data_IF_358657830817
#
_entry.id   IF_358657830817
#
_cell.length_a   1.000
_cell.length_b   1.000
_cell.length_c   1.000
_cell.angle_alpha   90.00
_cell.angle_beta   90.00
_cell.angle_gamma   90.00
#
_symmetry.space_group_name_H-M   'P 1'
#
loop_
_entity.id
_entity.type
_entity.pdbx_description
1 polymer ?
#
# COMPACT_ATOMS: atom_id res chain seq x y z
N UNK A 1 30.26 -67.35 -15.21
CA UNK A 1 29.27 -66.67 -15.44
C UNK A 1 29.38 -65.93 -13.96
N UNK A 2 29.23 -64.43 -13.66
CA UNK A 2 28.54 -63.63 -12.58
C UNK A 2 27.91 -62.55 -13.31
N UNK A 3 26.62 -62.56 -13.33
CA UNK A 3 26.68 -61.28 -14.01
C UNK A 3 25.78 -60.32 -12.85
N UNK A 4 26.74 -59.33 -12.61
CA UNK A 4 26.50 -57.99 -11.68
C UNK A 4 25.80 -57.28 -12.51
N UNK A 5 24.15 -57.34 -11.69
CA UNK A 5 23.40 -55.99 -12.11
C UNK A 5 24.01 -54.68 -11.79
N UNK A 6 23.81 -54.04 -12.48
CA UNK A 6 24.30 -52.21 -11.98
C UNK A 6 23.00 -51.68 -11.56
N UNK A 7 22.19 -51.50 -10.75
CA UNK A 7 21.23 -50.88 -10.38
C UNK A 7 21.58 -49.33 -10.01
N UNK A 8 21.51 -48.57 -11.12
CA UNK A 8 21.64 -47.45 -11.67
C UNK A 8 20.35 -46.29 -10.83
N UNK A 9 20.42 -45.81 -9.25
CA UNK A 9 19.54 -45.26 -8.27
C UNK A 9 19.51 -43.64 -9.12
N UNK A 10 18.33 -43.18 -10.12
CA UNK A 10 18.02 -41.80 -10.57
C UNK A 10 17.16 -41.41 -9.24
N UNK A 11 18.11 -40.04 -8.68
CA UNK A 11 17.48 -38.90 -7.79
C UNK A 11 17.23 -38.08 -8.07
N UNK A 12 16.29 -37.95 -8.88
CA UNK A 12 15.16 -36.86 -8.96
C UNK A 12 15.09 -35.96 -7.92
N UNK A 13 16.00 -34.66 -8.07
CA UNK A 13 15.94 -33.35 -7.28
C UNK A 13 14.47 -32.43 -7.99
N UNK A 14 13.78 -32.73 -7.19
CA UNK A 14 12.83 -31.72 -7.35
C UNK A 14 13.14 -30.40 -6.49
N UNK A 15 13.86 -29.28 -6.95
CA UNK A 15 13.93 -28.44 -6.44
C UNK A 15 12.46 -27.78 -6.15
N UNK A 16 12.01 -27.47 -4.74
CA UNK A 16 11.04 -26.75 -4.62
C UNK A 16 11.50 -24.95 -4.77
N UNK A 17 11.46 -24.69 -5.77
CA UNK A 17 11.55 -23.36 -5.70
C UNK A 17 10.28 -22.66 -5.01
N UNK A 18 10.92 -22.74 -3.26
CA UNK A 18 9.86 -21.59 -2.73
C UNK A 18 10.29 -20.39 -2.65
N UNK A 19 9.70 -19.67 -3.69
CA UNK A 19 9.30 -18.16 -3.74
C UNK A 19 9.44 -17.95 -1.59
N UNK A 20 10.43 -17.13 -1.06
CA UNK A 20 10.52 -16.84 0.23
C UNK A 20 9.89 -15.87 0.18
N UNK A 21 8.76 -15.41 0.21
CA UNK A 21 7.74 -14.11 0.23
C UNK A 21 8.41 -13.36 1.09
N UNK A 22 9.27 -12.29 0.92
CA UNK A 22 9.97 -11.29 1.71
C UNK A 22 8.35 -11.24 2.33
N UNK A 23 8.84 -11.60 3.81
CA UNK A 23 7.61 -10.91 4.42
C UNK A 23 7.30 -9.21 4.61
N UNK A 24 6.34 -9.31 4.64
CA UNK A 24 6.51 -7.39 4.31
C UNK A 24 6.86 -6.63 5.81
N UNK A 25 7.94 -5.58 5.51
CA UNK A 25 8.64 -4.83 6.79
C UNK A 25 7.49 -4.19 6.91
N UNK A 26 7.40 -4.26 9.01
CA UNK A 26 6.73 -3.57 9.51
C UNK A 26 7.52 -2.95 10.41
N UNK A 27 7.08 -1.46 10.80
CA UNK A 27 7.59 -0.64 11.72
C UNK A 27 6.59 0.00 12.83
N UNK A 28 7.65 -0.26 14.29
CA UNK A 28 7.07 0.03 15.05
C UNK A 28 7.52 1.62 16.06
N UNK A 29 6.84 2.34 16.03
CA UNK A 29 7.15 3.43 17.15
C UNK A 29 7.03 2.83 18.36
N UNK A 30 8.20 2.76 19.14
CA UNK A 30 8.14 2.18 20.74
C UNK A 30 8.68 3.13 21.57
N UNK A 31 8.17 3.05 23.44
CA UNK A 31 9.01 3.53 24.31
C UNK A 31 10.38 3.07 24.21
N UNK A 32 10.64 3.73 25.29
CA UNK A 32 12.57 3.78 25.55
C UNK A 32 12.51 2.41 26.12
N UNK A 33 11.42 2.26 27.13
CA UNK A 33 11.68 1.67 28.47
C UNK A 33 10.46 1.17 28.78
N UNK A 34 10.30 -0.35 29.98
CA UNK A 34 8.92 -0.38 30.78
C UNK A 34 8.94 0.97 31.38
N UNK A 35 7.47 1.48 31.00
CA UNK A 35 6.76 2.59 32.06
C UNK A 35 7.53 3.89 31.49
N UNK A 36 8.39 3.78 30.32
CA UNK A 36 8.38 5.06 29.92
C UNK A 36 7.20 5.49 28.50
N UNK A 37 6.69 6.51 28.45
CA UNK A 37 5.71 7.06 27.27
C UNK A 37 6.53 7.79 26.69
N UNK A 38 7.60 8.07 26.40
CA UNK A 38 8.21 8.58 25.29
C UNK A 38 8.59 7.98 23.89
N UNK A 39 7.32 8.32 23.10
CA UNK A 39 6.95 7.23 21.86
C UNK A 39 7.99 7.82 20.71
N UNK A 40 9.45 7.59 20.61
CA UNK A 40 10.65 8.04 19.82
C UNK A 40 11.39 7.28 19.66
N UNK A 41 11.76 5.91 19.53
CA UNK A 41 12.21 4.82 19.10
C UNK A 41 11.72 4.28 18.22
N UNK A 42 12.55 3.69 16.76
CA UNK A 42 11.98 2.94 15.75
C UNK A 42 12.49 1.96 15.48
N UNK A 43 11.62 0.49 15.35
CA UNK A 43 11.96 -0.42 15.19
C UNK A 43 11.20 -1.24 14.44
N UNK A 44 11.99 -2.11 13.56
CA UNK A 44 11.13 -3.30 12.23
C UNK A 44 11.18 -4.33 13.19
N UNK A 45 10.07 -4.93 12.92
CA UNK A 45 9.24 -5.78 13.74
C UNK A 45 8.55 -6.73 12.81
N UNK A 46 8.55 -8.17 13.20
CA UNK A 46 7.46 -9.21 12.73
C UNK A 46 6.55 -9.18 13.40
N UNK A 47 4.96 -8.71 12.91
CA UNK A 47 3.82 -8.34 13.45
C UNK A 47 2.91 -9.96 13.37
N UNK A 48 3.58 -10.55 12.88
CA UNK A 48 3.41 -12.12 13.28
C UNK A 48 4.06 -12.81 14.07
N UNK A 49 4.48 -12.68 14.75
CA UNK A 49 5.86 -13.31 16.09
C UNK A 49 5.59 -12.04 16.75
N UNK A 50 5.40 -10.99 16.79
CA UNK A 50 6.09 -9.88 18.02
C UNK A 50 7.30 -9.85 18.44
N UNK A 51 8.33 -10.31 16.73
CA UNK A 51 9.71 -10.73 16.92
C UNK A 51 10.12 -8.76 16.89
N UNK A 52 11.06 -8.41 17.53
CA UNK A 52 11.80 -7.25 17.00
C UNK A 52 13.20 -8.05 16.10
N UNK A 53 13.03 -7.28 14.82
CA UNK A 53 14.31 -7.85 13.76
C UNK A 53 15.28 -6.82 13.75
N UNK A 54 15.13 -6.00 13.94
CA UNK A 54 15.85 -4.43 14.03
C UNK A 54 15.54 -3.57 14.99
N UNK A 55 16.82 -2.55 15.29
CA UNK A 55 16.73 -1.38 15.93
C UNK A 55 17.21 -0.07 14.94
N UNK A 56 16.31 0.46 14.12
CA UNK A 56 16.37 1.46 13.16
C UNK A 56 16.75 2.48 13.97
N UNK A 57 16.21 3.06 14.67
CA UNK A 57 16.87 4.38 16.26
C UNK A 57 16.54 4.15 17.16
N UNK A 58 17.32 5.13 17.18
CA UNK A 58 17.39 5.02 19.13
C UNK A 58 17.37 6.58 19.56
N UNK A 59 16.52 7.30 20.01
CA UNK A 59 16.79 8.88 20.56
C UNK A 59 17.47 9.31 21.08
N UNK A 60 17.78 8.37 21.68
CA UNK A 60 19.32 9.13 22.43
C UNK A 60 20.98 8.27 22.65
N UNK A 61 21.04 7.42 21.05
CA UNK A 61 22.21 6.80 20.97
C UNK A 61 22.24 6.71 19.80
N UNK A 62 21.21 6.87 18.87
CA UNK A 62 21.79 6.84 17.27
C UNK A 62 22.09 8.30 16.50
N UNK A 63 22.67 8.15 16.07
CA UNK A 63 23.57 9.59 15.35
C UNK A 63 22.40 9.68 13.94
N UNK A 64 22.16 10.92 13.66
CA UNK A 64 20.92 11.29 12.74
C UNK A 64 21.75 12.54 12.36
N UNK A 65 21.54 12.59 10.83
CA UNK A 65 20.72 14.18 10.47
C UNK A 65 19.93 14.43 9.67
N UNK A 66 19.59 15.81 9.85
CA UNK A 66 18.35 16.37 9.75
C UNK A 66 18.49 17.60 8.68
N UNK A 67 17.51 17.17 7.97
CA UNK A 67 17.77 18.47 6.51
C UNK A 67 16.34 18.54 6.55
N UNK A 68 15.70 19.54 5.88
CA UNK A 68 14.75 20.32 5.19
C UNK A 68 15.06 19.67 3.69
N UNK A 69 13.53 19.97 2.90
CA UNK A 69 13.77 19.45 1.89
C UNK A 69 14.78 20.14 0.83
N UNK A 70 14.30 21.28 0.70
CA UNK A 70 15.25 22.36 0.39
C UNK A 70 16.99 22.18 0.66
N UNK A 71 17.00 21.62 1.23
CA UNK A 71 17.97 21.47 2.08
C UNK A 71 18.98 22.95 2.44
N UNK A 72 17.86 23.31 3.27
CA UNK A 72 18.00 24.53 3.67
C UNK A 72 18.16 23.86 5.68
N UNK A 73 18.77 24.63 6.66
CA UNK A 73 18.80 24.43 7.69
C UNK A 73 17.46 24.58 8.92
N UNK A 74 17.71 23.38 9.60
CA UNK A 74 16.53 23.42 10.28
C UNK A 74 16.48 24.44 11.30
N UNK A 75 15.54 25.56 11.10
CA UNK A 75 15.43 26.35 12.41
C UNK A 75 14.37 25.60 14.04
N UNK A 76 14.78 25.41 14.51
CA UNK A 76 14.06 24.83 15.69
C UNK A 76 13.08 26.15 16.46
N UNK A 77 11.99 25.65 16.48
CA UNK A 77 10.89 26.46 16.98
C UNK A 77 11.42 26.88 18.48
N UNK A 78 10.31 27.63 19.25
CA UNK A 78 10.17 27.44 20.93
C UNK A 78 9.36 26.44 21.03
N UNK A 79 9.88 25.12 22.21
CA UNK A 79 9.42 23.69 22.45
C UNK A 79 9.57 23.05 21.70
N UNK A 80 10.55 22.96 20.29
CA UNK A 80 10.37 22.32 19.48
C UNK A 80 11.39 21.29 20.00
N UNK A 81 12.02 20.36 20.32
CA UNK A 81 13.76 19.43 20.50
C UNK A 81 14.64 19.08 19.41
N UNK A 82 15.59 19.08 19.32
CA UNK A 82 17.16 18.77 18.23
C UNK A 82 16.62 17.67 18.07
N UNK A 83 15.89 16.66 18.73
CA UNK A 83 15.80 15.19 18.14
C UNK A 83 14.73 15.06 17.15
N UNK A 84 14.96 14.62 15.95
CA UNK A 84 14.29 14.39 14.56
C UNK A 84 12.75 13.44 14.75
N UNK A 85 12.45 12.57 16.02
CA UNK A 85 11.37 12.50 16.48
C UNK A 85 10.75 13.28 17.76
N UNK A 86 11.38 14.58 18.13
CA UNK A 86 10.98 15.15 18.89
C UNK A 86 10.19 15.18 20.19
N UNK A 87 9.20 15.63 20.66
CA UNK A 87 8.45 14.75 22.04
C UNK A 87 7.73 13.70 22.22
N UNK A 88 8.15 13.05 20.95
CA UNK A 88 7.53 11.01 20.63
C UNK A 88 7.37 11.99 19.37
N UNK A 89 6.91 10.40 18.77
CA UNK A 89 6.01 10.40 17.01
C UNK A 89 4.42 9.87 17.50
N UNK A 90 3.70 10.85 16.78
CA UNK A 90 2.19 10.52 17.39
C UNK A 90 1.54 9.72 16.03
N UNK A 91 2.22 9.73 14.80
CA UNK A 91 1.67 9.08 13.84
C UNK A 91 2.65 8.37 12.69
N UNK A 92 2.61 6.76 11.87
CA UNK A 92 3.51 7.27 11.10
C UNK A 92 3.02 6.45 9.94
N UNK A 93 3.80 6.48 8.61
CA UNK A 93 3.51 5.44 7.13
C UNK A 93 4.79 5.24 6.63
N UNK A 94 4.86 3.96 6.17
CA UNK A 94 5.60 3.08 5.23
C UNK A 94 5.11 3.35 3.80
N UNK A 95 6.10 4.24 2.75
CA UNK A 95 5.94 4.38 1.35
C UNK A 95 6.98 3.08 1.54
N UNK A 96 6.58 1.47 0.90
CA UNK A 96 7.33 0.84 0.51
C UNK A 96 8.10 1.06 -0.74
N UNK A 97 7.67 1.77 -1.41
CA UNK A 97 8.42 2.27 -2.93
C UNK A 97 9.40 3.08 -3.27
N UNK A 98 9.27 3.57 -2.14
CA UNK A 98 10.56 4.74 -2.01
C UNK A 98 11.18 4.20 -0.68
N UNK A 99 11.07 3.46 -0.02
CA UNK A 99 11.62 2.63 1.30
C UNK A 99 11.72 3.85 2.58
N UNK A 100 10.89 4.95 2.71
CA UNK A 100 10.60 5.84 3.41
C UNK A 100 9.62 6.00 4.48
N UNK A 101 10.35 6.14 5.58
CA UNK A 101 9.46 5.91 6.66
C UNK A 101 8.70 7.44 7.43
N UNK A 102 7.40 7.93 6.54
CA UNK A 102 6.92 8.60 6.93
C UNK A 102 6.29 8.78 8.30
N UNK A 103 6.78 10.30 9.50
CA UNK A 103 5.71 10.30 10.38
C UNK A 103 5.82 11.85 10.67
N UNK A 104 4.57 12.36 11.94
CA UNK A 104 4.33 13.15 12.63
C UNK A 104 4.93 13.40 14.17
N UNK A 105 5.37 14.30 14.45
CA UNK A 105 5.75 14.50 15.76
C UNK A 105 4.74 14.97 16.91
N UNK A 106 4.68 14.47 18.11
CA UNK A 106 3.69 15.34 18.94
C UNK A 106 3.90 16.73 19.19
N UNK A 107 2.28 17.36 19.39
CA UNK A 107 2.74 18.75 19.25
C UNK A 107 2.59 19.64 18.43
N UNK A 108 3.39 18.76 17.46
CA UNK A 108 3.52 19.93 15.92
C UNK A 108 2.65 19.01 14.60
N UNK A 109 2.19 19.74 13.49
CA UNK A 109 1.42 19.09 12.74
C UNK A 109 3.01 19.35 11.39
N UNK A 110 3.86 19.17 11.87
CA UNK A 110 4.61 18.52 10.38
C UNK A 110 4.79 17.14 10.03
N UNK A 111 5.21 17.11 9.16
CA UNK A 111 5.66 15.41 8.06
C UNK A 111 7.00 15.75 7.98
N UNK A 112 8.18 14.98 8.36
CA UNK A 112 9.00 14.24 8.36
C UNK A 112 9.16 12.87 7.85
N UNK A 113 10.36 12.37 6.81
CA UNK A 113 10.50 10.99 6.54
C UNK A 113 12.00 10.91 7.27
N UNK A 114 12.24 9.35 7.72
CA UNK A 114 13.38 8.60 7.33
C UNK A 114 13.74 8.22 6.53
N UNK A 115 14.80 8.24 5.38
CA UNK A 115 15.61 7.66 4.48
C UNK A 115 15.76 6.28 4.44
N UNK A 116 15.16 4.99 4.13
CA UNK A 116 15.91 3.71 5.15
C UNK A 116 16.33 2.89 4.16
N UNK A 117 16.82 3.57 3.12
CA UNK A 117 17.56 3.18 1.38
C UNK A 117 18.57 3.73 1.96
N UNK A 118 19.10 4.41 2.48
CA UNK A 118 20.28 5.21 3.13
C UNK A 118 20.96 4.44 4.38
N UNK A 119 22.48 3.94 4.33
CA UNK A 119 23.71 3.66 5.25
C UNK A 119 23.78 4.90 6.87
N UNK A 120 23.12 5.87 6.58
CA UNK A 120 23.31 7.21 7.33
C UNK A 120 21.79 7.23 7.22
N UNK A 121 21.38 7.21 8.55
CA UNK A 121 20.03 7.67 8.96
C UNK A 121 20.11 9.57 8.94
N UNK A 122 18.70 9.45 7.73
CA UNK A 122 18.88 11.31 7.21
C UNK A 122 17.57 11.49 7.63
N UNK A 123 16.96 12.29 8.02
CA UNK A 123 15.39 12.47 8.50
C UNK A 123 15.21 14.21 7.74
N UNK A 124 13.99 13.60 6.99
CA UNK A 124 13.87 14.85 6.28
C UNK A 124 12.47 15.46 6.42
N UNK A 125 12.49 16.93 6.88
CA UNK A 125 10.98 17.58 7.20
C UNK A 125 10.68 17.89 5.50
N UNK A 126 9.76 17.55 5.09
CA UNK A 126 8.45 17.79 4.14
C UNK A 126 8.01 19.35 3.94
N UNK A 127 7.22 19.45 5.29
CA UNK A 127 6.32 20.40 5.57
C UNK A 127 6.07 20.81 7.19
N UNK A 128 6.52 22.08 7.58
CA UNK A 128 5.97 22.43 9.14
C UNK A 128 4.91 23.01 9.02
N UNK A 129 4.30 22.94 9.88
CA UNK A 129 3.02 24.13 10.40
C UNK A 129 1.91 23.70 9.23
N UNK A 130 1.71 22.61 9.50
CA UNK A 130 0.36 21.98 7.95
C UNK A 130 -0.75 23.01 8.20
N UNK A 131 -0.93 22.84 9.57
CA UNK A 131 -2.49 23.43 10.28
C UNK A 131 -1.76 24.37 11.42
N UNK A 132 -2.46 25.53 11.41
CA UNK A 132 -2.10 26.94 11.82
C UNK A 132 -2.80 26.20 13.56
N UNK A 133 -1.86 26.46 14.23
CA UNK A 133 -1.90 26.01 16.23
C UNK A 133 -3.18 26.65 16.54
N UNK A 134 -4.30 26.10 17.16
CA UNK A 134 -5.37 27.16 17.50
C UNK A 134 -5.11 28.08 18.46
N UNK A 135 -5.56 28.93 18.03
CA UNK A 135 -5.36 30.26 18.94
C UNK A 135 -5.68 30.22 20.56
N UNK A 136 -6.37 29.02 20.93
CA UNK A 136 -6.94 29.34 22.43
C UNK A 136 -6.55 27.91 22.99
N UNK A 137 -5.76 26.83 22.79
CA UNK A 137 -4.80 25.92 23.65
C UNK A 137 -3.12 25.51 23.20
N UNK A 138 -2.92 26.41 22.49
CA UNK A 138 -1.51 26.46 22.29
C UNK A 138 -0.75 24.81 22.01
N UNK A 139 0.48 24.22 22.86
CA UNK A 139 0.62 22.99 22.73
C UNK A 139 -0.21 21.91 23.77
N UNK A 140 -0.93 21.95 24.13
CA UNK A 140 -1.68 21.48 25.04
C UNK A 140 -3.09 20.94 24.43
N UNK A 141 -3.13 21.41 22.86
CA UNK A 141 -4.75 21.20 22.72
C UNK A 141 -4.71 20.21 21.59
N UNK A 142 -5.12 18.40 22.06
CA UNK A 142 -4.43 17.62 21.42
C UNK A 142 -5.52 17.49 20.26
N UNK A 143 -6.20 18.37 19.89
CA UNK A 143 -7.23 18.52 19.02
C UNK A 143 -6.42 18.25 16.95
N UNK A 144 -5.73 19.23 16.96
CA UNK A 144 -5.32 19.25 15.69
C UNK A 144 -3.92 18.68 15.51
N UNK A 145 -3.48 17.84 16.72
CA UNK A 145 -2.72 16.84 16.67
C UNK A 145 -2.80 15.67 15.25
N UNK A 146 -1.67 15.40 14.68
CA UNK A 146 -1.66 14.61 13.68
C UNK A 146 -1.44 13.02 14.39
N UNK A 147 -2.30 12.27 14.25
CA UNK A 147 -2.05 11.12 15.10
C UNK A 147 -2.11 9.81 14.12
N UNK A 148 -2.59 10.04 13.03
CA UNK A 148 -2.74 8.80 12.14
C UNK A 148 -2.44 8.97 11.44
N UNK A 149 -1.63 8.04 10.29
CA UNK A 149 -0.64 8.19 8.61
C UNK A 149 -0.74 6.92 8.47
N UNK A 150 -1.29 6.69 6.75
CA UNK A 150 -0.97 5.88 6.22
C UNK A 150 -0.73 6.30 4.37
N UNK A 151 -0.09 5.29 3.91
CA UNK A 151 0.23 5.80 2.51
C UNK A 151 -0.84 4.84 1.91
N UNK A 152 -1.87 5.32 0.90
CA UNK A 152 -2.88 4.63 0.06
C UNK A 152 -2.70 3.91 -0.99
N UNK A 153 -3.60 3.27 -1.16
CA UNK A 153 -3.64 2.34 -2.80
C UNK A 153 -3.42 3.19 -4.22
N UNK A 154 -3.30 4.43 -3.59
CA UNK A 154 -2.87 5.83 -4.64
C UNK A 154 -1.89 6.11 -4.77
N UNK A 155 -1.36 5.64 -4.12
CA UNK A 155 0.14 5.90 -3.39
C UNK A 155 0.07 7.73 -2.67
N UNK A 156 -0.81 8.23 -2.68
CA UNK A 156 -0.31 8.91 -1.45
C UNK A 156 -0.56 9.27 0.13
N UNK A 157 0.09 9.76 0.76
CA UNK A 157 -0.45 10.05 1.52
C UNK A 157 -1.29 10.53 2.45
N UNK A 158 -1.57 9.96 3.93
CA UNK A 158 -2.68 10.42 4.44
C UNK A 158 -2.30 10.38 5.77
N UNK A 159 -2.98 11.66 6.31
CA UNK A 159 -2.96 12.20 8.04
C UNK A 159 -4.08 12.19 8.18
N UNK A 160 -4.32 12.61 9.35
CA UNK A 160 -5.44 12.59 10.19
C UNK A 160 -5.45 13.18 11.47
N UNK A 161 -6.24 14.03 11.70
CA UNK A 161 -6.28 15.08 13.00
C UNK A 161 -6.42 14.42 14.13
N UNK A 162 -6.61 14.22 15.51
CA UNK A 162 -7.24 13.32 16.47
C UNK A 162 -8.71 13.86 16.26
N UNK A 163 -8.82 15.02 16.01
CA UNK A 163 -10.51 15.30 16.23
C UNK A 163 -11.25 15.07 14.67
N UNK A 164 -10.16 14.41 13.73
CA UNK A 164 -10.64 14.35 12.35
C UNK A 164 -11.04 16.10 11.76
N UNK A 165 -10.85 16.65 12.14
CA UNK A 165 -11.25 17.95 11.23
C UNK A 165 -10.39 18.44 10.18
N UNK A 166 -8.58 17.87 10.21
CA UNK A 166 -8.32 17.53 9.18
C UNK A 166 -7.94 16.63 8.39
N UNK A 167 -8.15 16.16 7.36
CA UNK A 167 -7.59 14.88 6.31
C UNK A 167 -6.74 15.63 5.38
N UNK A 168 -5.26 15.35 5.74
CA UNK A 168 -4.35 15.93 5.11
C UNK A 168 -3.67 15.04 3.81
N UNK A 169 -3.97 14.97 2.54
CA UNK A 169 -2.73 14.71 1.25
C UNK A 169 -1.51 14.60 1.18
N UNK A 170 -0.59 14.18 1.37
CA UNK A 170 0.60 14.45 0.69
C UNK A 170 0.91 13.48 -0.43
N UNK A 171 2.22 13.85 -1.37
CA UNK A 171 2.43 13.48 -2.18
C UNK A 171 4.12 12.61 -1.75
N UNK A 172 3.97 11.27 -1.98
CA UNK A 172 5.36 10.72 -1.86
C UNK A 172 6.61 10.59 -2.40
N UNK A 173 6.47 11.62 -3.98
CA UNK A 173 7.12 11.34 -5.03
C UNK A 173 8.41 12.53 -5.09
N UNK A 174 9.07 13.06 -5.94
CA UNK A 174 10.11 13.91 -5.65
C UNK A 174 9.36 15.43 -5.46
N UNK A 175 8.47 15.58 -6.29
CA UNK A 175 7.50 16.83 -6.00
C UNK A 175 6.28 16.49 -5.16
N UNK A 176 7.21 16.87 -3.79
CA UNK A 176 6.13 17.51 -2.65
C UNK A 176 4.85 18.21 -2.98
N UNK A 177 4.15 18.03 -2.42
CA UNK A 177 2.53 18.61 -2.58
C UNK A 177 1.79 18.35 -1.37
N UNK A 178 1.46 19.17 -0.15
CA UNK A 178 0.67 19.28 0.66
C UNK A 178 -0.14 19.71 0.44
N UNK A 179 -1.36 19.14 1.29
CA UNK A 179 -2.95 19.93 0.45
C UNK A 179 -3.75 19.41 1.92
N UNK A 180 -4.39 20.21 2.63
CA UNK A 180 -5.72 20.07 3.56
C UNK A 180 -7.01 19.95 2.62
N UNK A 181 -7.10 18.48 3.31
CA UNK A 181 -9.03 18.13 2.14
C UNK A 181 -9.84 18.66 3.09
N UNK A 182 -9.68 19.42 4.15
CA UNK A 182 -10.80 19.55 5.13
C UNK A 182 -11.49 18.73 6.34
N UNK A 183 -12.52 18.91 6.69
CA UNK A 183 -12.67 17.69 7.91
C UNK A 183 -13.48 16.81 6.97
N UNK A 184 -13.45 15.27 8.06
CA UNK A 184 -14.22 14.18 7.88
C UNK A 184 -15.70 14.23 8.11
N UNK A 185 -16.62 13.85 7.36
CA UNK A 185 -17.81 13.73 7.54
C UNK A 185 -18.76 12.67 8.20
N UNK A 186 -19.26 12.66 8.72
CA UNK A 186 -20.08 11.24 9.75
C UNK A 186 -21.11 10.94 8.86
N UNK A 187 -21.59 9.97 8.25
CA UNK A 187 -22.30 9.40 7.49
C UNK A 187 -23.76 9.13 8.43
N UNK A 188 -24.67 9.42 7.92
CA UNK A 188 -26.18 9.31 8.34
C UNK A 188 -26.54 7.88 9.78
N UNK A 189 -26.10 6.82 8.36
CA UNK A 189 -26.17 5.70 8.97
C UNK A 189 -24.92 5.37 10.11
N UNK A 190 -24.36 6.15 11.27
CA UNK A 190 -23.66 6.16 12.08
C UNK A 190 -24.45 5.97 13.22
N UNK A 191 -25.72 6.45 13.27
CA UNK A 191 -26.41 6.54 14.52
C UNK A 191 -25.92 6.89 15.79
N UNK A 192 -25.48 8.09 15.22
CA UNK A 192 -24.89 8.99 16.71
C UNK A 192 -23.23 8.47 17.04
N UNK A 193 -22.56 7.45 16.20
CA UNK A 193 -21.22 6.93 16.74
C UNK A 193 -20.56 8.23 15.57
N UNK A 194 -20.09 9.31 16.55
CA UNK A 194 -19.11 10.38 15.49
C UNK A 194 -17.76 9.94 15.54
N UNK A 195 -17.23 10.35 14.42
CA UNK A 195 -15.39 10.18 14.34
C UNK A 195 -15.18 11.35 14.81
N UNK A 196 -15.83 12.52 15.36
CA UNK A 196 -14.94 13.80 15.89
C UNK A 196 -14.80 13.12 17.83
N UNK A 197 -15.72 12.40 18.50
CA UNK A 197 -16.17 12.56 19.73
C UNK A 197 -14.69 12.23 20.32
N UNK A 198 -14.64 12.57 21.41
CA UNK A 198 -13.24 12.78 21.88
C UNK A 198 -13.21 11.40 22.51
N UNK A 199 -14.29 10.91 23.26
CA UNK A 199 -14.05 9.74 24.27
C UNK A 199 -14.55 8.69 23.86
N UNK A 200 -14.74 8.43 22.42
CA UNK A 200 -15.12 7.29 21.80
C UNK A 200 -14.03 6.74 20.33
N UNK A 201 -13.51 8.36 20.04
CA UNK A 201 -13.07 8.15 18.16
C UNK A 201 -12.17 8.99 18.06
N UNK A 202 -11.65 9.72 19.12
CA UNK A 202 -9.68 10.17 19.27
C UNK A 202 -9.16 9.40 19.43
N UNK A 203 -7.63 9.39 18.99
CA UNK A 203 -6.49 8.61 19.49
C UNK A 203 -6.50 7.33 18.08
N UNK A 204 -5.70 6.46 18.42
CA UNK A 204 -5.56 5.39 17.62
C UNK A 204 -4.54 5.28 16.17
N UNK A 205 -5.45 4.48 15.62
CA UNK A 205 -4.30 4.98 13.95
C UNK A 205 -5.05 4.24 12.23
N UNK A 206 -4.66 4.26 11.69
CA UNK A 206 -4.93 4.23 10.54
C UNK A 206 -4.37 3.26 9.39
N UNK A 207 -5.27 2.36 8.52
CA UNK A 207 -4.45 1.31 7.38
C UNK A 207 -5.58 1.87 6.20
N UNK A 208 -5.25 1.40 4.98
CA UNK A 208 -5.59 1.37 3.59
C UNK A 208 -6.33 0.11 3.34
N UNK A 209 -7.22 -0.01 2.48
CA UNK A 209 -7.67 -1.01 1.57
C UNK A 209 -7.34 -0.32 0.22
N UNK A 210 -7.38 -1.77 -0.82
CA UNK A 210 -6.68 -1.48 -1.67
C UNK A 210 -8.02 -1.11 -2.79
N UNK A 211 -9.59 -0.85 -2.36
CA UNK A 211 -10.45 -0.53 -3.08
C UNK A 211 -10.28 1.23 -2.85
N UNK A 212 -9.45 2.09 -2.44
CA UNK A 212 -8.84 3.20 -1.98
C UNK A 212 -9.65 3.73 -0.99
N UNK A 213 -9.98 3.04 -0.24
CA UNK A 213 -10.98 3.29 1.03
C UNK A 213 -9.64 3.57 2.18
N UNK A 214 -9.52 4.73 3.47
CA UNK A 214 -8.84 4.58 4.61
C UNK A 214 -10.17 4.05 5.84
N UNK A 215 -9.39 3.58 6.97
CA UNK A 215 -9.90 2.54 7.72
C UNK A 215 -9.43 3.21 8.96
N UNK A 216 -9.83 3.49 9.57
CA UNK A 216 -9.63 4.29 11.08
C UNK A 216 -10.13 3.80 11.98
N UNK A 217 -8.93 3.45 12.86
CA UNK A 217 -9.43 2.48 14.17
C UNK A 217 -8.96 3.59 15.39
N UNK A 218 -10.23 4.03 16.50
CA UNK A 218 -9.95 4.63 17.32
C UNK A 218 -9.37 3.79 18.00
N UNK A 219 -8.74 4.59 19.54
CA UNK A 219 -7.85 4.65 20.69
C UNK A 219 -8.84 3.08 21.45
N UNK A 220 -10.11 3.72 21.13
CA UNK A 220 -11.60 3.09 21.69
C UNK A 220 -12.30 2.15 21.06
N UNK A 221 -11.40 1.62 19.99
CA UNK A 221 -12.26 0.45 19.10
C UNK A 221 -12.78 0.25 18.35
N UNK A 222 -13.57 2.34 18.03
CA UNK A 222 -14.46 1.78 16.74
C UNK A 222 -13.62 2.23 15.51
N UNK A 223 -14.43 1.29 14.72
CA UNK A 223 -13.73 1.20 12.86
C UNK A 223 -14.48 2.04 12.24
N UNK A 224 -14.28 2.85 11.61
CA UNK A 224 -14.98 4.09 10.18
C UNK A 224 -13.42 3.41 9.41
N UNK A 225 -14.61 3.40 7.81
CA UNK A 225 -14.47 3.04 6.45
C UNK A 225 -14.33 4.55 6.20
N UNK A 226 -13.81 5.40 5.52
CA UNK A 226 -13.63 6.55 5.00
C UNK A 226 -13.49 6.59 3.85
N UNK A 227 -14.06 7.19 2.89
CA UNK A 227 -14.24 7.60 1.72
C UNK A 227 -13.21 8.88 1.37
N UNK A 228 -12.32 8.81 0.46
CA UNK A 228 -11.12 9.85 0.50
C UNK A 228 -11.85 10.87 -0.55
N UNK A 229 -12.56 10.56 -1.44
CA UNK A 229 -13.39 11.43 -2.35
C UNK A 229 -14.46 12.68 -1.93
N UNK A 230 -15.14 12.27 -1.00
CA UNK A 230 -15.90 12.42 0.18
C UNK A 230 -15.63 12.74 1.26
N UNK A 231 -15.18 12.45 1.50
CA UNK A 231 -14.78 12.53 3.02
C UNK A 231 -15.86 11.90 4.02
N UNK A 232 -16.81 10.70 3.77
CA UNK A 232 -17.75 10.40 4.26
C UNK A 232 -16.76 9.50 5.05
N UNK A 233 -17.11 9.53 6.43
CA UNK A 233 -16.84 8.26 7.53
C UNK A 233 -17.87 7.61 7.87
N UNK A 234 -17.85 6.21 7.96
CA UNK A 234 -18.87 5.15 8.29
C UNK A 234 -18.42 4.24 9.24
N UNK A 235 -19.31 4.25 10.08
CA UNK A 235 -18.90 3.35 11.21
C UNK A 235 -19.13 2.07 11.05
N UNK A 236 -17.94 1.16 11.10
CA UNK A 236 -18.69 -0.26 10.71
C UNK A 236 -18.59 -1.31 11.76
N UNK A 237 -18.35 -0.67 13.02
CA UNK A 237 -18.77 -1.65 14.42
C UNK A 237 -17.14 -1.13 15.60
N UNK A 238 -16.97 -2.08 16.42
CA UNK A 238 -16.06 -1.53 17.35
C UNK A 238 -15.82 -2.84 17.90
N UNK A 239 -14.23 -3.36 17.70
CA UNK A 239 -13.59 -4.40 17.90
C UNK A 239 -13.65 -5.04 19.40
N UNK A 240 -14.18 -6.19 19.28
CA UNK A 240 -14.61 -7.35 20.48
C UNK A 240 -13.07 -8.03 21.09
N UNK A 241 -13.16 -8.55 22.32
CA UNK A 241 -12.24 -9.34 22.34
C UNK A 241 -10.37 -8.83 22.64
N UNK A 242 -10.45 -7.72 23.08
CA UNK A 242 -9.01 -6.76 23.58
C UNK A 242 -9.29 -6.53 25.22
N UNK A 243 -8.17 -6.85 25.77
CA UNK A 243 -8.09 -6.80 27.33
C UNK A 243 -8.84 -5.42 27.71
N UNK A 244 -9.02 -5.42 29.00
CA UNK A 244 -9.48 -4.18 29.55
C UNK A 244 -7.86 -3.20 29.52
N UNK A 245 -8.36 -1.80 28.97
CA UNK A 245 -7.43 -0.93 29.05
C UNK A 245 -6.29 -1.18 27.65
N UNK A 246 -6.56 -1.53 27.06
CA UNK A 246 -5.94 -1.84 25.46
C UNK A 246 -6.37 -0.58 24.97
N UNK A 247 -5.98 0.27 24.36
CA UNK A 247 -6.12 1.02 23.42
C UNK A 247 -5.02 0.98 22.58
N UNK A 248 -6.29 0.35 21.03
CA UNK A 248 -5.18 0.82 19.83
C UNK A 248 -4.67 1.38 19.22
N UNK A 249 -3.67 1.64 19.38
CA UNK A 249 -2.56 2.73 19.07
C UNK A 249 -1.84 2.51 17.73
N UNK A 250 -1.50 1.22 17.31
CA UNK A 250 -0.95 1.41 16.48
C UNK A 250 -1.17 -0.25 15.43
N UNK A 251 -1.82 0.24 14.07
CA UNK A 251 -2.57 -0.76 13.41
C UNK A 251 -1.71 -1.30 11.85
N UNK A 252 -1.04 -2.34 11.32
CA UNK A 252 -0.54 -2.83 10.15
C UNK A 252 -1.76 -3.33 9.82
N UNK A 253 -1.44 -4.26 8.31
CA UNK A 253 -2.02 -5.25 8.21
C UNK A 253 -0.91 -6.31 7.74
N UNK A 254 -1.10 -7.48 8.24
CA UNK A 254 -0.41 -8.81 8.35
C UNK A 254 -0.40 -9.47 6.65
N UNK A 255 0.29 -9.96 6.39
CA UNK A 255 0.22 -10.49 4.57
C UNK A 255 -0.68 -11.62 4.44
N UNK A 256 -1.54 -11.91 5.23
CA UNK A 256 -2.90 -13.01 5.42
C UNK A 256 -4.10 -11.49 4.83
N UNK A 257 -3.51 -10.91 4.82
CA UNK A 257 -4.79 -9.09 4.97
C UNK A 257 -5.75 -8.62 5.95
N UNK A 258 -5.30 -9.28 7.63
CA UNK A 258 -5.71 -9.32 8.71
C UNK A 258 -5.30 -8.20 9.24
N UNK A 259 -6.02 -7.66 9.79
CA UNK A 259 -5.72 -6.11 10.40
C UNK A 259 -4.68 -6.90 12.23
N UNK A 260 -3.52 -5.92 12.16
CA UNK A 260 -3.07 -6.43 13.37
C UNK A 260 -2.99 -5.29 14.59
N UNK A 261 -3.53 -5.21 15.68
CA UNK A 261 -3.05 -4.09 16.29
C UNK A 261 -2.28 -4.14 17.62
N UNK A 262 -1.40 -2.89 18.32
CA UNK A 262 -1.09 -2.88 19.23
C UNK A 262 -1.36 -1.89 19.99
N UNK A 263 -0.86 -2.14 21.76
CA UNK A 263 -0.92 -0.85 22.53
C UNK A 263 -0.04 -0.05 22.58
N UNK A 264 -0.16 1.24 23.22
CA UNK A 264 0.73 2.08 24.06
C UNK A 264 0.73 1.91 25.16
N UNK A 265 -0.57 1.77 25.61
CA UNK A 265 -0.89 1.75 27.73
C UNK A 265 -0.44 0.23 28.03
N UNK A 266 -0.60 -0.99 27.38
CA UNK A 266 -0.49 -2.05 27.99
C UNK A 266 0.80 -3.14 27.30
N UNK A 267 1.68 -4.13 27.40
CA UNK A 267 2.37 -4.73 27.06
C UNK A 267 1.66 -6.33 27.25
N UNK A 268 0.33 -6.62 26.36
CA UNK A 268 -0.21 -7.17 26.29
C UNK A 268 0.46 -8.19 24.83
N UNK A 269 1.20 -7.69 23.87
CA UNK A 269 1.39 -8.10 22.67
C UNK A 269 0.53 -7.55 21.63
N UNK A 270 0.58 -8.17 20.60
CA UNK A 270 -0.23 -7.92 19.36
C UNK A 270 -1.54 -9.06 19.19
N UNK A 271 -2.47 -8.06 18.72
CA UNK A 271 -3.89 -8.54 18.18
C UNK A 271 -4.27 -8.97 16.75
N UNK A 272 -4.59 -9.96 16.41
CA UNK A 272 -4.78 -10.16 15.33
C UNK A 272 -6.46 -10.01 14.82
N UNK A 273 -7.24 -9.24 13.86
CA UNK A 273 -8.71 -9.08 13.95
C UNK A 273 -8.89 -9.17 12.08
N UNK A 274 -10.45 -9.49 12.31
CA UNK A 274 -10.43 -9.67 10.49
C UNK A 274 -11.71 -8.64 10.80
N UNK A 275 -11.46 -7.83 10.09
CA UNK A 275 -12.34 -6.38 9.36
C UNK A 275 -13.50 -6.98 9.23
N UNK A 276 -14.19 -8.11 9.19
CA UNK A 276 -15.56 -8.37 8.86
C UNK A 276 -16.24 -8.66 9.58
N UNK A 277 -16.00 -9.12 11.25
CA UNK A 277 -16.38 -9.37 12.37
C UNK A 277 -16.08 -8.69 13.14
N UNK A 278 -14.62 -8.37 13.04
CA UNK A 278 -13.84 -7.03 14.40
C UNK A 278 -13.86 -8.15 15.87
N UNK A 279 -13.44 -8.94 15.72
CA UNK A 279 -12.93 -9.74 16.85
C UNK A 279 -11.61 -9.68 16.43
N UNK A 280 -10.82 -10.01 17.66
CA UNK A 280 -9.39 -9.35 18.31
C UNK A 280 -9.35 -11.15 18.67
N UNK A 281 -8.12 -11.61 17.85
CA UNK A 281 -7.24 -12.75 18.91
C UNK A 281 -5.89 -12.43 19.02
N UNK A 282 -5.47 -12.75 20.24
CA UNK A 282 -4.20 -12.99 20.56
C UNK A 282 -3.26 -13.35 19.80
N UNK A 283 -2.53 -12.53 18.81
CA UNK A 283 -1.43 -13.62 18.32
C UNK A 283 -0.09 -14.32 19.57
N UNK A 284 0.03 -15.31 19.57
CA UNK A 284 0.40 -16.42 20.25
C UNK A 284 2.06 -15.66 20.09
N UNK A 285 3.06 -15.53 20.84
CA UNK A 285 4.45 -15.50 20.77
C UNK A 285 5.16 -15.72 22.46
N UNK A 286 6.48 -16.51 21.90
CA UNK A 286 7.48 -16.41 22.78
C UNK A 286 8.55 -15.55 22.96
N UNK A 287 8.45 -14.04 22.53
CA UNK A 287 9.07 -12.87 22.48
C UNK A 287 8.59 -12.17 23.66
N UNK A 288 9.20 -11.35 24.32
CA UNK A 288 8.63 -10.39 25.16
C UNK A 288 7.80 -9.20 24.20
N UNK A 289 6.71 -9.04 24.95
CA UNK A 289 5.50 -7.97 24.36
C UNK A 289 6.03 -6.68 24.39
N UNK A 290 6.11 -5.96 23.77
CA UNK A 290 5.97 -4.06 23.77
C UNK A 290 5.11 -3.74 23.81
N UNK A 291 5.58 -2.49 23.85
CA UNK A 291 3.75 -1.26 23.72
C UNK A 291 4.54 -0.40 22.82
N UNK A 292 3.52 -0.20 21.83
CA UNK A 292 3.92 0.86 20.28
C UNK A 292 2.45 1.58 20.14
N UNK A 293 3.17 2.89 20.21
CA UNK A 293 2.25 3.87 20.10
C UNK A 293 1.33 3.95 18.24
N UNK A 294 2.60 3.72 17.66
CA UNK A 294 1.90 3.18 15.86
C UNK A 294 3.05 2.09 15.45
N UNK A 295 1.89 1.55 14.09
CA UNK A 295 2.48 0.68 13.80
C UNK A 295 2.46 0.63 12.11
N UNK A 296 3.53 0.76 11.10
CA UNK A 296 3.71 1.10 9.68
C UNK A 296 4.21 0.09 8.79
N UNK A 297 3.56 -0.50 7.86
CA UNK A 297 3.83 -1.03 6.70
C UNK A 297 3.04 -1.10 5.59
N UNK A 298 3.86 -1.33 3.91
CA UNK A 298 2.93 -1.26 3.14
C UNK A 298 1.62 -2.47 2.46
N UNK A 299 1.21 -2.66 3.17
CA UNK A 299 0.18 -4.01 2.88
C UNK A 299 -1.08 -3.35 3.20
N UNK A 300 -2.63 -3.59 2.63
CA UNK A 300 -3.45 -2.74 2.23
C UNK A 300 -4.19 -3.61 2.46
N UNK A 301 -5.38 -3.38 3.12
CA UNK A 301 -6.53 -4.29 3.50
C UNK A 301 -7.33 -4.90 2.18
N UNK A 302 -7.95 -5.87 2.46
CA UNK A 302 -8.41 -6.74 1.03
C UNK A 302 -7.72 -6.77 0.03
N UNK A 303 -6.53 -6.07 0.00
CA UNK A 303 -5.30 -6.87 -1.19
C UNK A 303 -5.81 -8.11 -1.84
N UNK A 304 -6.11 -9.45 -1.47
CA UNK A 304 -6.46 -10.31 -2.18
C UNK A 304 -7.75 -10.69 -2.81
N UNK A 305 -8.32 -10.08 -2.54
CA UNK A 305 -10.39 -9.79 -2.51
C UNK A 305 -10.11 -8.34 -3.85
N UNK A 306 -8.98 -7.72 -3.95
CA UNK A 306 -9.16 -6.63 -5.13
C UNK A 306 -8.02 -7.61 -6.24
N UNK A 307 -7.30 -8.31 -6.09
CA UNK A 307 -6.27 -8.85 -6.51
C UNK A 307 -7.02 -9.82 -7.07
N UNK A 308 -8.00 -10.53 -6.80
CA UNK A 308 -9.19 -11.69 -7.56
C UNK A 308 -9.73 -10.75 -8.48
N UNK A 309 -10.27 -9.93 -8.02
CA UNK A 309 -11.90 -9.24 -8.59
C UNK A 309 -10.71 -8.57 -10.46
N UNK A 310 -8.97 -8.03 -10.40
CA UNK A 310 -8.71 -7.74 -11.01
C UNK A 310 -8.69 -9.30 -12.20
N UNK A 311 -7.94 -10.28 -11.54
CA UNK A 311 -8.15 -11.39 -11.90
C UNK A 311 -9.14 -12.10 -12.43
N UNK A 312 -10.33 -11.98 -11.48
CA UNK A 312 -11.71 -12.51 -12.32
C UNK A 312 -12.05 -11.76 -13.44
N UNK A 313 -11.72 -10.21 -13.59
CA UNK A 313 -11.95 -9.24 -14.51
C UNK A 313 -10.71 -9.59 -15.76
N UNK A 314 -9.90 -10.12 -15.70
CA UNK A 314 -9.12 -10.97 -16.70
C UNK A 314 -9.23 -11.95 -16.89
N UNK A 315 -10.55 -12.75 -16.46
CA UNK A 315 -10.54 -14.25 -16.62
C UNK A 315 -12.06 -14.00 -17.20
N UNK A 316 -12.72 -12.68 -16.75
CA UNK A 316 -14.46 -12.19 -17.67
C UNK A 316 -13.97 -11.38 -18.09
N UNK A 317 -12.83 -11.50 -19.40
CA UNK A 317 -12.44 -10.51 -20.14
C UNK A 317 -13.84 -10.24 -20.32
N UNK A 318 -14.39 -9.50 -21.33
CA UNK A 318 -15.33 -9.51 -21.70
C UNK A 318 -15.05 -10.30 -22.85
N UNK A 319 -16.04 -11.60 -22.93
CA UNK A 319 -16.49 -11.58 -24.06
C UNK A 319 -16.86 -11.12 -24.46
N UNK A 320 -15.48 -10.07 -25.44
CA UNK A 320 -15.97 -8.79 -26.64
C UNK A 320 -16.93 -9.67 -27.06
N UNK A 321 -18.29 -8.75 -27.62
CA UNK A 321 -19.42 -9.22 -27.81
C UNK A 321 -18.81 -9.73 -29.39
N UNK A 322 -19.07 -10.81 -29.34
CA UNK A 322 -19.08 -11.49 -30.45
C UNK A 322 -19.29 -10.93 -31.50
N UNK A 323 -18.57 -10.38 -31.90
CA UNK A 323 -18.61 -9.04 -33.34
C UNK A 323 -18.19 -10.31 -34.19
N UNK A 324 -19.52 -10.72 -34.83
CA UNK A 324 -19.48 -11.89 -35.65
C UNK A 324 -18.51 -11.69 -37.35
N UNK A 325 -17.66 -12.22 -37.50
CA UNK A 325 -16.80 -11.53 -38.06
C UNK A 325 -14.97 -12.10 -37.60
N UNK A 326 -14.33 -13.28 -37.83
CA UNK A 326 -13.52 -13.70 -36.80
C UNK A 326 -11.99 -13.36 -37.59
N UNK A 327 -11.56 -12.03 -36.97
CA UNK A 327 -10.26 -12.06 -37.46
C UNK A 327 -9.61 -13.28 -36.75
N UNK A 328 -8.15 -13.58 -37.65
CA UNK A 328 -7.50 -14.50 -36.76
C UNK A 328 -6.45 -14.11 -36.90
N UNK A 329 -5.90 -14.80 -35.55
CA UNK A 329 -3.95 -14.62 -35.38
C UNK A 329 -3.12 -15.98 -35.70
N UNK A 330 -2.58 -15.88 -36.58
CA UNK A 330 -1.48 -16.98 -36.78
C UNK A 330 -0.26 -16.68 -37.50
N UNK A 331 1.03 -17.61 -36.95
CA UNK A 331 0.60 -18.75 -36.27
C UNK A 331 0.71 -18.21 -34.82
N UNK A 332 -0.20 -19.38 -33.91
CA UNK A 332 -0.04 -18.79 -32.64
C UNK A 332 0.00 -20.55 -31.73
N UNK A 333 1.10 -20.92 -30.80
CA UNK A 333 2.13 -19.82 -30.35
C UNK A 333 3.00 -19.50 -32.20
N UNK A 334 4.11 -18.77 -31.79
CA UNK A 334 4.64 -17.61 -32.66
C UNK A 334 5.88 -18.42 -32.32
N UNK A 335 6.88 -19.25 -33.29
CA UNK A 335 8.13 -19.58 -32.99
C UNK A 335 9.29 -18.87 -34.27
N UNK A 336 8.67 -18.24 -34.64
CA UNK A 336 9.46 -17.02 -35.88
C UNK A 336 9.50 -15.83 -35.40
N UNK A 337 9.48 -14.58 -36.60
CA UNK A 337 9.41 -13.26 -35.89
C UNK A 337 8.05 -12.53 -36.80
N UNK A 338 7.35 -13.19 -37.42
CA UNK A 338 6.35 -12.70 -37.80
C UNK A 338 5.13 -13.49 -37.43
N UNK A 339 3.90 -13.14 -37.83
CA UNK A 339 2.50 -13.59 -37.15
C UNK A 339 1.95 -12.54 -38.43
N UNK A 340 0.33 -12.75 -38.61
CA UNK A 340 -0.27 -12.37 -39.67
C UNK A 340 -1.95 -12.36 -38.75
N UNK A 341 -2.65 -11.30 -38.93
CA UNK A 341 -3.80 -11.10 -38.86
C UNK A 341 -4.75 -11.01 -40.01
N UNK A 342 -5.76 -12.28 -40.02
CA UNK A 342 -6.91 -12.44 -40.76
C UNK A 342 -8.06 -11.40 -40.56
N UNK A 343 -8.36 -10.66 -41.32
CA UNK A 343 -9.53 -9.98 -41.39
C UNK A 343 -10.79 -10.41 -42.00
N UNK A 344 -10.92 -11.30 -41.56
CA UNK A 344 -12.58 -12.21 -41.86
C UNK A 344 -13.80 -11.35 -41.14
N UNK A 345 -14.85 -11.30 -42.03
CA UNK A 345 -15.93 -10.78 -41.84
C UNK A 345 -15.59 -9.06 -41.18
N UNK A 346 -14.48 -8.49 -41.40
CA UNK A 346 -14.43 -7.03 -41.19
C UNK A 346 -14.41 -6.23 -42.31
N UNK A 347 -14.55 -4.82 -42.28
CA UNK A 347 -15.05 -3.91 -43.52
C UNK A 347 -13.15 -3.50 -43.88
N UNK A 348 -13.65 -3.54 -44.81
CA UNK A 348 -12.79 -2.67 -45.85
C UNK A 348 -12.34 -0.85 -44.86
N UNK A 349 -11.17 -0.88 -44.35
CA UNK A 349 -10.72 0.77 -43.93
C UNK A 349 -9.39 0.46 -43.42
N UNK A 350 -9.04 1.50 -42.85
CA UNK A 350 -7.92 1.11 -41.81
C UNK A 350 -7.61 0.77 -40.60
N UNK A 351 -6.95 0.09 -40.23
CA UNK A 351 -6.35 -0.85 -39.30
C UNK A 351 -5.02 -0.23 -38.18
N UNK A 352 -5.52 -0.21 -37.25
CA UNK A 352 -4.17 -0.11 -36.28
C UNK A 352 -3.76 -1.43 -35.82
N UNK A 353 -2.83 -2.40 -36.23
CA UNK A 353 -2.22 -3.42 -35.23
C UNK A 353 -1.34 -3.58 -34.16
N UNK A 354 -1.48 -3.44 -32.79
CA UNK A 354 -0.80 -3.19 -31.66
C UNK A 354 -0.27 -4.93 -30.93
N UNK A 355 0.94 -4.72 -30.88
CA UNK A 355 1.34 -5.98 -29.79
C UNK A 355 2.00 -4.89 -28.75
N UNK A 356 1.04 -5.90 -27.36
CA UNK A 356 1.61 -5.45 -26.32
C UNK A 356 2.15 -6.24 -25.10
N UNK A 357 2.48 -6.14 -24.31
CA UNK A 357 2.68 -7.05 -23.09
C UNK A 357 1.53 -7.38 -22.47
N UNK A 358 1.33 -8.31 -21.15
CA UNK A 358 0.72 -8.00 -20.23
C UNK A 358 0.19 -6.84 -19.47
N UNK A 359 0.97 -6.12 -19.33
CA UNK A 359 0.87 -5.40 -18.58
C UNK A 359 0.47 -3.79 -19.34
N UNK A 360 0.13 -3.73 -20.62
CA UNK A 360 -0.67 -3.47 -21.58
C UNK A 360 0.22 -1.82 -22.31
N UNK A 361 1.70 -2.46 -22.24
CA UNK A 361 2.90 -1.64 -22.40
C UNK A 361 3.01 -2.32 -24.05
N UNK A 362 2.98 -1.11 -24.83
CA UNK A 362 3.07 -1.16 -26.19
C UNK A 362 4.37 -1.47 -26.72
N UNK A 363 4.70 -2.41 -27.57
CA UNK A 363 6.22 -3.09 -27.90
C UNK A 363 5.74 -2.61 -29.33
N UNK A 364 4.69 -2.39 -30.27
CA UNK A 364 4.84 -2.52 -31.43
C UNK A 364 3.46 -1.96 -32.01
N UNK A 365 3.65 -1.14 -32.81
CA UNK A 365 2.38 -0.62 -33.56
C UNK A 365 2.63 -0.80 -35.28
N UNK A 366 1.56 -1.13 -36.40
CA UNK A 366 1.76 -1.08 -37.57
C UNK A 366 0.20 -1.05 -37.92
N UNK A 367 -0.09 0.12 -38.62
CA UNK A 367 -1.01 0.54 -39.44
C UNK A 367 -1.09 -0.26 -40.63
N UNK A 368 -2.49 -0.18 -41.02
CA UNK A 368 -2.75 -1.68 -42.58
C UNK A 368 -3.93 -1.23 -42.99
N UNK A 369 -4.16 -1.25 -44.36
CA UNK A 369 -5.15 -0.83 -44.99
C UNK A 369 -5.66 -2.07 -45.47
N UNK A 370 -7.13 -2.45 -45.16
CA UNK A 370 -7.76 -3.01 -45.64
C UNK A 370 -8.87 -3.07 -46.53
N UNK A 371 -8.52 -3.61 -47.48
CA UNK A 371 -9.67 -3.13 -49.04
C UNK A 371 -10.62 -4.28 -49.28
N UNK A 372 -10.81 -5.72 -48.26
CA UNK A 372 -11.75 -6.77 -48.51
C UNK A 372 -11.56 -7.56 -47.38
N UNK A 373 -12.85 -8.27 -47.05
CA UNK A 373 -12.94 -8.78 -45.85
C UNK A 373 -11.94 -10.15 -46.21
N UNK A 374 -11.39 -11.00 -45.29
CA UNK A 374 -10.35 -12.01 -45.43
C UNK A 374 -8.91 -11.52 -46.01
N UNK A 375 -8.86 -10.42 -45.91
CA UNK A 375 -7.77 -10.16 -46.56
C UNK A 375 -6.86 -10.16 -45.24
N UNK A 376 -5.23 -10.47 -45.35
CA UNK A 376 -4.48 -10.79 -44.34
C UNK A 376 -3.19 -9.23 -44.29
N UNK A 377 -3.14 -9.12 -42.98
CA UNK A 377 -1.64 -8.14 -43.02
C UNK A 377 -1.14 -9.17 -42.00
N UNK A 378 0.12 -8.86 -42.63
CA UNK A 378 1.64 -10.01 -42.14
C UNK A 378 2.46 -8.72 -41.07
N UNK A 379 2.74 -8.92 -39.78
CA UNK A 379 3.36 -8.07 -39.05
C UNK A 379 4.62 -8.85 -38.49
N UNK A 380 5.35 -8.24 -39.14
CA UNK A 380 6.94 -8.79 -38.68
C UNK A 380 7.60 -8.04 -37.41
N UNK A 381 7.85 -8.56 -36.10
CA UNK A 381 8.33 -8.30 -35.00
C UNK A 381 9.62 -7.51 -35.21
N UNK A 382 9.80 -6.40 -34.92
CA UNK A 382 11.06 -5.46 -34.61
C UNK A 382 11.68 -5.79 -33.51
N UNK A 383 12.99 -6.35 -33.50
CA UNK A 383 13.87 -6.36 -32.47
C UNK A 383 13.61 -7.95 -31.58
N UNK A 384 14.97 -7.73 -30.69
CA UNK A 384 14.20 -9.32 -29.68
C UNK A 384 12.93 -8.60 -29.25
N UNK A 385 12.29 -9.81 -28.67
CA UNK A 385 10.98 -9.99 -27.89
C UNK A 385 11.11 -11.18 -27.13
N UNK A 386 10.78 -11.11 -25.93
CA UNK A 386 11.35 -12.32 -25.18
C UNK A 386 10.38 -13.43 -25.31
N UNK A 387 10.34 -14.75 -24.71
CA UNK A 387 9.32 -15.83 -24.69
C UNK A 387 8.60 -15.81 -24.33
N UNK A 388 7.37 -15.61 -24.27
CA UNK A 388 6.05 -15.61 -23.13
C UNK A 388 4.89 -15.09 -24.01
N UNK A 389 3.91 -14.75 -23.02
CA UNK A 389 2.94 -14.33 -23.59
C UNK A 389 2.31 -12.77 -23.64
N UNK A 390 2.27 -12.25 -24.42
CA UNK A 390 1.40 -11.27 -25.45
C UNK A 390 -0.21 -10.70 -25.63
N UNK A 391 -0.52 -9.85 -26.17
CA UNK A 391 -1.52 -9.37 -27.02
C UNK A 391 -1.24 -8.46 -27.79
N UNK A 392 -2.18 -9.55 -28.97
CA UNK A 392 -2.34 -8.68 -30.32
C UNK A 392 -3.95 -7.71 -30.46
N UNK A 393 -4.03 -6.55 -30.20
CA UNK A 393 -4.69 -5.86 -30.61
C UNK A 393 -4.97 -5.26 -31.60
N UNK A 394 -6.36 -4.84 -32.40
CA UNK A 394 -6.48 -4.62 -33.78
C UNK A 394 -7.39 -3.38 -33.52
N UNK A 395 -7.68 -1.87 -33.98
CA UNK A 395 -8.52 -0.85 -33.90
C UNK A 395 -8.63 -0.17 -34.95
N UNK A 396 -9.74 -0.01 -35.49
CA UNK A 396 -10.46 0.73 -36.54
C UNK A 396 -10.02 2.20 -36.81
N UNK A 397 -10.08 2.97 -37.43
CA UNK A 397 -10.44 3.99 -38.04
C UNK A 397 -10.18 4.91 -36.42
N UNK A 398 -11.78 4.61 -35.78
CA UNK A 398 -11.99 5.44 -34.85
C UNK A 398 -11.37 5.28 -33.37
N UNK A 399 -10.59 4.54 -33.65
CA UNK A 399 -9.93 3.90 -32.20
C UNK A 399 -10.85 2.64 -31.49
N UNK A 400 -11.63 2.39 -32.18
CA UNK A 400 -12.42 1.06 -31.33
C UNK A 400 -11.84 0.05 -31.33
N UNK A 401 -11.70 -0.53 -30.75
CA UNK A 401 -11.13 -2.47 -30.75
C UNK A 401 -12.25 -3.23 -31.90
N UNK A 402 -11.41 -3.29 -32.80
CA UNK A 402 -12.05 -4.15 -33.87
C UNK A 402 -11.80 -6.09 -33.54
N UNK A 403 -10.45 -5.90 -32.92
CA UNK A 403 -9.98 -7.25 -32.39
C UNK A 403 -8.63 -7.49 -31.51
N UNK A 404 -8.30 -8.33 -30.00
CA UNK A 404 -8.00 -8.68 -29.44
C UNK A 404 -7.43 -10.31 -29.38
N UNK A 405 -6.61 -10.72 -29.43
CA UNK A 405 -6.18 -12.09 -28.94
C UNK A 405 -5.08 -12.51 -28.63
N UNK A 406 -4.81 -13.48 -27.55
CA UNK A 406 -3.40 -13.63 -26.69
C UNK A 406 -2.91 -14.36 -27.91
N UNK A 407 -1.23 -14.09 -27.85
CA UNK A 407 -0.16 -14.52 -28.54
C UNK A 407 0.48 -15.12 -27.37
N UNK A 408 1.27 -16.17 -28.16
CA UNK A 408 2.55 -17.11 -27.01
C UNK A 408 3.70 -16.58 -28.03
N UNK A 409 5.00 -16.39 -27.74
CA UNK A 409 6.02 -16.31 -28.22
C UNK A 409 6.96 -16.93 -27.86
N UNK A 410 7.31 -18.35 -29.01
CA UNK A 410 8.58 -19.18 -28.34
C UNK A 410 9.83 -18.71 -28.76
#
# INVERSE_FOLDING_TARGET
MKCKLLLTAIIIFTTVFSKAQNASRTYAITGKANNNFLWADIKQVDITSGKVNKVVFESDKTTFKTINLDNTSIVQRSGEVANPTGLGVAACALDARHNRLYFATMHFSDIRFLDLSKPDLSFTTIKKNIIASPAKGGFQSEENHITRMVIAADGYGYALTNDANHLIRFSTDKKVMVEDLGNLVDAESNQGISIHNKCTSWGGDIVADAFGKLVVISANHNVFFVDTKTRIATHSGTITGLPVNFSTNGAAVDDDGLLVVSSANVFEGLYKINIKDLAAVKIQSNEAPFNASDLANGNLLSQKEANDLVRFQYIKSPVLPNVNGDAKLYPNPLTGTQFNVEFDGKPAGTYTIMLTDLAGKVLQTKVVSIGKPGQVASVRIAGKVAKGMYMVKVLNANKQMAFSEKMVIE
#
